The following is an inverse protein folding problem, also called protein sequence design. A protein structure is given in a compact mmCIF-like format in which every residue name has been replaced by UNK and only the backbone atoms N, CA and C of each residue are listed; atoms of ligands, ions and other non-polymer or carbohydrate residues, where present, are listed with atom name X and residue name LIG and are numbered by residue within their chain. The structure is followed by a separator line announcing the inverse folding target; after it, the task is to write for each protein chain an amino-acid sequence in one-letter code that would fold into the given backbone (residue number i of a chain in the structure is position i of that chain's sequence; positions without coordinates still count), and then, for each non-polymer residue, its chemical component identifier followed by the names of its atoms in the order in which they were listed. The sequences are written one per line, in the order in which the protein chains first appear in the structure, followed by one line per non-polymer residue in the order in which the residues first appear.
data_IF_522131444191
#
_entry.id   IF_522131444191
#
_cell.length_a   1.000
_cell.length_b   1.000
_cell.length_c   1.000
_cell.angle_alpha   90.00
_cell.angle_beta   90.00
_cell.angle_gamma   90.00
#
_symmetry.space_group_name_H-M   'P 1'
#
loop_
_entity.id
_entity.type
_entity.pdbx_description
1 polymer ?
#
# COMPACT_ATOMS: atom_id res chain seq x y z
N UNK A 1 1.64 1.99 1.53
CA UNK A 1 1.47 3.83 1.38
C UNK A 1 2.25 4.07 0.74
N UNK A 2 2.54 5.29 -0.17
CA UNK A 2 3.79 5.65 -1.32
C UNK A 2 4.61 6.38 0.03
N UNK A 3 5.95 5.82 -0.16
CA UNK A 3 6.75 6.22 0.81
C UNK A 3 6.97 8.01 0.94
N UNK A 4 6.87 8.48 -1.02
CA UNK A 4 7.29 9.90 -0.72
C UNK A 4 5.94 10.69 0.02
N UNK A 5 4.98 10.01 0.30
CA UNK A 5 3.48 11.23 0.72
C UNK A 5 3.47 10.84 1.81
N UNK A 6 3.67 12.43 3.16
CA UNK A 6 3.56 12.32 4.24
C UNK A 6 4.93 12.33 5.08
N UNK A 7 5.21 12.06 5.87
CA UNK A 7 6.37 11.62 6.96
C UNK A 7 6.22 9.76 7.22
N UNK A 8 7.43 9.77 6.54
CA UNK A 8 8.15 8.61 6.50
C UNK A 8 8.73 8.10 7.62
N UNK A 9 8.96 9.36 8.49
CA UNK A 9 9.76 9.06 9.96
C UNK A 9 11.28 9.03 9.67
N UNK A 10 12.24 8.26 10.51
CA UNK A 10 13.47 8.50 10.31
C UNK A 10 13.66 8.38 8.40
N UNK A 11 13.27 7.80 8.04
CA UNK A 11 13.43 7.76 6.45
C UNK A 11 13.03 9.53 6.13
N UNK A 12 12.32 9.93 6.39
CA UNK A 12 12.18 11.48 6.03
C UNK A 12 13.01 12.42 6.68
N UNK A 13 13.43 12.24 7.68
CA UNK A 13 14.21 13.00 8.35
C UNK A 13 14.93 14.63 8.36
N UNK A 14 15.50 13.84 7.01
CA UNK A 14 16.42 15.08 6.58
C UNK A 14 15.76 15.63 5.36
N UNK A 15 14.28 15.69 5.37
CA UNK A 15 13.40 16.61 4.78
C UNK A 15 13.69 15.22 3.46
N UNK A 16 14.24 14.49 3.09
CA UNK A 16 13.99 13.62 1.97
C UNK A 16 13.83 11.98 2.26
N UNK A 17 13.39 11.37 1.38
CA UNK A 17 13.33 9.63 1.66
C UNK A 17 14.76 9.40 1.49
N UNK A 18 15.43 8.74 2.31
CA UNK A 18 17.14 8.14 2.00
C UNK A 18 16.52 6.91 0.92
N UNK A 19 15.58 6.10 1.06
CA UNK A 19 15.46 5.09 -0.10
C UNK A 19 15.29 5.98 -1.02
N UNK A 20 14.80 7.48 -1.65
CA UNK A 20 14.96 8.22 -3.05
C UNK A 20 15.24 9.54 -2.36
N UNK A 21 16.83 9.78 -2.26
CA UNK A 21 16.86 11.34 -1.98
C UNK A 21 17.03 12.42 -2.61
N UNK A 22 17.25 11.67 -4.12
CA UNK A 22 16.57 12.69 -5.15
C UNK A 22 15.22 13.28 -5.57
N UNK A 23 14.28 12.46 -4.99
CA UNK A 23 12.64 12.80 -5.24
C UNK A 23 12.17 13.92 -4.25
N UNK A 24 11.31 14.42 -4.30
CA UNK A 24 10.35 15.04 -3.30
C UNK A 24 9.80 14.52 -1.97
N UNK A 25 9.62 14.57 -0.82
CA UNK A 25 9.12 14.20 -0.48
C UNK A 25 8.05 15.00 0.66
N UNK A 26 6.81 14.63 0.23
CA UNK A 26 5.52 15.48 0.37
C UNK A 26 4.98 15.67 1.50
N UNK A 27 5.59 16.21 2.58
CA UNK A 27 4.98 16.52 3.73
C UNK A 27 3.48 17.14 4.24
N UNK A 28 2.98 18.20 3.11
CA UNK A 28 1.84 18.64 2.72
C UNK A 28 1.19 18.24 1.73
N UNK A 29 0.14 18.51 1.37
CA UNK A 29 -1.78 17.95 0.17
C UNK A 29 -0.64 19.29 -0.42
N UNK A 30 -0.62 20.26 -0.02
CA UNK A 30 -0.79 21.38 -0.67
C UNK A 30 0.74 21.41 -2.18
N UNK A 31 1.90 20.73 -1.39
CA UNK A 31 3.21 20.70 -1.83
C UNK A 31 3.11 19.98 -3.23
N UNK A 32 1.80 18.74 -3.37
CA UNK A 32 2.16 18.06 -4.58
C UNK A 32 1.36 18.35 -5.66
N UNK A 33 2.54 18.58 -6.79
CA UNK A 33 2.39 19.22 -7.82
C UNK A 33 1.15 17.75 -8.81
N UNK A 34 0.14 18.27 -9.25
CA UNK A 34 -0.58 17.50 -9.81
C UNK A 34 -1.49 16.43 -9.36
N UNK A 35 -2.01 16.30 -8.37
CA UNK A 35 -2.37 15.37 -7.17
C UNK A 35 -3.32 14.57 -8.11
N UNK A 36 -3.52 14.22 -9.17
CA UNK A 36 -4.48 13.65 -9.98
C UNK A 36 -3.14 12.66 -11.12
N UNK A 37 -1.69 12.91 -10.34
CA UNK A 37 -0.81 11.79 -11.00
C UNK A 37 0.05 11.21 -10.01
N UNK A 38 -0.28 11.85 -8.56
CA UNK A 38 0.48 10.81 -7.57
C UNK A 38 -0.57 10.03 -6.45
N UNK A 39 0.23 8.73 -6.52
CA UNK A 39 -0.84 7.47 -6.19
C UNK A 39 -0.84 8.27 -3.88
N UNK A 40 -1.36 7.47 -3.27
CA UNK A 40 -1.10 7.68 -1.89
C UNK A 40 -1.17 6.39 -1.46
N UNK A 41 -2.24 4.58 -1.78
CA UNK A 41 -2.29 4.39 -1.26
C UNK A 41 -2.32 3.41 -2.43
N UNK A 42 -1.83 2.10 -2.60
CA UNK A 42 -1.93 0.95 -3.11
C UNK A 42 -2.41 -0.43 -2.73
N UNK A 43 -2.78 -1.65 -3.11
CA UNK A 43 -2.51 -2.84 -3.05
C UNK A 43 -1.32 -3.22 -3.75
N UNK A 44 -0.84 -3.69 -2.10
CA UNK A 44 0.54 -4.18 -2.17
C UNK A 44 0.38 -5.85 -2.36
N UNK A 45 1.48 -6.53 -3.24
CA UNK A 45 1.28 -7.95 -2.96
C UNK A 45 1.58 -8.60 -1.73
N UNK A 46 1.11 -9.84 -1.42
CA UNK A 46 0.47 -10.06 0.03
C UNK A 46 1.96 -10.89 0.46
N UNK A 47 2.98 -11.32 -0.49
CA UNK A 47 4.05 -11.80 -0.28
C UNK A 47 5.37 -10.61 -0.32
N UNK A 48 4.97 -9.57 -0.62
CA UNK A 48 6.00 -8.72 -0.59
C UNK A 48 5.41 -7.50 0.77
N UNK A 49 4.35 -7.84 1.08
CA UNK A 49 3.65 -6.20 2.16
C UNK A 49 4.89 -6.35 3.31
N UNK A 50 5.47 -5.97 3.75
CA UNK A 50 6.80 -5.75 5.37
C UNK A 50 6.37 -4.57 5.96
N UNK A 51 6.43 -3.39 5.66
CA UNK A 51 6.41 -2.12 6.60
C UNK A 51 5.00 -0.76 6.31
N UNK A 52 4.05 -1.46 5.59
CA UNK A 52 3.19 -0.59 5.22
C UNK A 52 3.55 0.65 4.46
N UNK A 53 4.48 0.62 3.98
CA UNK A 53 5.09 1.64 2.75
C UNK A 53 5.74 0.86 1.20
N UNK A 54 5.62 1.93 0.54
CA UNK A 54 5.77 1.29 -0.68
C UNK A 54 6.42 2.08 -1.62
N UNK A 55 7.68 1.28 -1.99
CA UNK A 55 8.51 1.88 -2.29
C UNK A 55 9.29 1.05 -3.25
N UNK A 56 10.08 1.60 -4.35
CA UNK A 56 10.92 1.21 -5.50
C UNK A 56 12.17 2.06 -5.53
N UNK A 57 13.13 1.83 -5.59
CA UNK A 57 14.12 2.59 -6.64
C UNK A 57 14.43 2.80 -7.86
N UNK A 58 14.69 4.09 -8.42
CA UNK A 58 14.49 3.91 -9.59
C UNK A 58 15.66 3.80 -10.08
N UNK A 59 16.69 3.78 -9.59
CA UNK A 59 18.09 3.43 -10.39
C UNK A 59 18.24 1.38 -10.46
N UNK A 60 17.58 1.27 -9.76
CA UNK A 60 17.37 -0.57 -9.87
C UNK A 60 16.42 -1.00 -10.50
N UNK A 61 16.61 -2.40 -11.01
CA UNK A 61 15.79 -2.49 -12.09
C UNK A 61 15.25 -4.12 -11.05
N UNK A 62 14.38 -3.80 -10.16
CA UNK A 62 13.92 -5.09 -9.67
C UNK A 62 12.21 -4.19 -8.58
N UNK A 63 12.32 -5.27 -8.22
CA UNK A 63 10.58 -4.95 -7.01
C UNK A 63 11.17 -5.28 -5.64
N UNK A 64 11.61 -4.26 -5.13
CA UNK A 64 11.24 -4.19 -3.54
C UNK A 64 10.20 -4.73 -3.06
N UNK A 65 9.18 -3.54 -3.03
CA UNK A 65 8.11 -3.63 -2.96
C UNK A 65 6.99 -3.72 -4.74
N UNK A 66 6.22 -5.23 -4.51
CA UNK A 66 5.76 -5.39 -5.62
C UNK A 66 4.44 -5.25 -5.27
N UNK A 67 3.05 -4.69 -6.84
CA UNK A 67 2.15 -4.11 -6.16
C UNK A 67 1.26 -5.29 -6.37
N UNK A 68 0.27 -5.60 -5.92
CA UNK A 68 -0.75 -6.46 -5.63
C UNK A 68 -1.24 -6.63 -7.32
N UNK A 69 -1.53 -7.89 -8.02
CA UNK A 69 -1.32 -8.51 -8.86
C UNK A 69 -3.32 -9.30 -9.03
N UNK A 70 -3.65 -9.63 -7.56
CA UNK A 70 -4.93 -10.19 -7.91
C UNK A 70 -5.73 -9.36 -7.95
N UNK A 71 -5.99 -8.32 -8.72
CA UNK A 71 -7.18 -7.89 -9.57
C UNK A 71 -7.11 -7.83 -10.92
N UNK A 72 -7.27 -9.21 -11.33
CA UNK A 72 -7.29 -9.14 -12.83
C UNK A 72 -5.86 -8.93 -13.15
N UNK A 73 -5.10 -9.19 -12.80
CA UNK A 73 -3.28 -9.04 -13.18
C UNK A 73 -3.34 -7.29 -13.30
N UNK A 74 -3.77 -6.71 -12.19
CA UNK A 74 -3.57 -5.52 -11.92
C UNK A 74 -3.55 -4.79 -10.37
N UNK A 75 -2.92 -3.86 -10.09
CA UNK A 75 -2.81 -3.01 -9.25
C UNK A 75 -3.88 -2.08 -8.90
N UNK A 76 -4.44 -2.08 -7.47
CA UNK A 76 -5.28 -1.01 -7.38
C UNK A 76 -4.74 0.62 -6.26
N UNK A 77 -4.70 1.70 -7.16
CA UNK A 77 -4.43 2.72 -6.49
C UNK A 77 -5.17 3.88 -6.35
N UNK A 78 -5.08 4.47 -5.19
CA UNK A 78 -5.90 5.49 -4.60
C UNK A 78 -4.57 7.29 -4.92
N UNK A 79 -5.18 8.29 -5.38
CA UNK A 79 -4.62 9.35 -5.55
C UNK A 79 -4.74 10.29 -4.89
N UNK A 80 -3.54 11.37 -4.76
CA UNK A 80 -3.74 12.43 -3.69
C UNK A 80 -4.98 13.65 -3.69
N UNK A 81 -5.53 13.38 -5.06
CA UNK A 81 -6.88 14.08 -5.34
C UNK A 81 -8.10 13.60 -4.94
N UNK A 82 -7.78 11.94 -4.32
CA UNK A 82 -8.93 11.48 -3.92
C UNK A 82 -9.78 10.47 -5.06
N UNK A 83 -9.07 10.58 -6.30
CA UNK A 83 -9.72 9.30 -7.09
C UNK A 83 -8.70 8.08 -7.02
N UNK A 84 -9.36 7.47 -7.66
CA UNK A 84 -8.64 5.88 -7.44
C UNK A 84 -8.89 5.49 -8.63
N UNK A 85 -7.70 4.99 -9.44
CA UNK A 85 -7.36 3.91 -10.40
C UNK A 85 -7.17 2.19 -10.61
N UNK A 86 -7.22 1.79 -11.60
CA UNK A 86 -6.80 -0.02 -11.40
C UNK A 86 -5.74 0.67 -12.73
N UNK A 87 -4.78 0.08 -12.43
CA UNK A 87 -3.72 -0.08 -13.35
C UNK A 87 -3.49 -1.72 -13.58
N UNK A 88 -3.43 -2.19 -14.96
CA UNK A 88 -3.34 -3.40 -16.09
C UNK A 88 -2.03 -3.71 -16.27
N UNK A 89 -1.12 -4.57 -15.58
CA UNK A 89 -0.31 -5.06 -15.99
C UNK A 89 0.37 -5.97 -16.89
N UNK A 90 1.33 -4.93 -18.26
CA UNK A 90 1.50 -6.09 -19.14
C UNK A 90 2.50 -7.17 -19.11
N UNK A 91 2.93 -6.53 -18.20
CA UNK A 91 4.44 -7.77 -18.30
C UNK A 91 4.53 -8.58 -17.04
N UNK A 92 4.54 -10.33 -17.35
CA UNK A 92 4.37 -11.27 -16.23
C UNK A 92 5.22 -11.25 -15.08
N UNK A 93 6.47 -10.58 -15.05
CA UNK A 93 7.28 -10.04 -13.91
C UNK A 93 6.12 -9.64 -13.01
N UNK A 94 5.06 -8.71 -12.76
CA UNK A 94 4.26 -7.90 -12.60
C UNK A 94 3.49 -9.10 -11.53
N UNK A 95 2.99 -9.96 -12.61
CA UNK A 95 1.68 -10.67 -11.95
C UNK A 95 2.36 -12.04 -10.98
N UNK A 96 3.33 -12.31 -10.53
CA UNK A 96 3.56 -13.71 -10.06
C UNK A 96 2.33 -13.74 -9.27
N UNK A 97 2.09 -15.15 -9.15
CA UNK A 97 0.92 -15.50 -8.43
C UNK A 97 1.18 -15.18 -6.48
N UNK A 98 0.64 -14.49 -6.17
CA UNK A 98 0.57 -14.93 -4.61
C UNK A 98 0.46 -16.72 -4.36
N UNK A 99 1.80 -16.62 -3.46
CA UNK A 99 2.00 -17.88 -2.53
C UNK A 99 1.49 -17.67 -1.26
N UNK A 100 0.74 -16.89 -0.24
CA UNK A 100 0.47 -17.27 1.21
C UNK A 100 -1.08 -17.63 0.94
N UNK A 101 -0.47 -18.80 1.78
CA UNK A 101 -1.72 -19.95 2.39
C UNK A 101 -1.23 -20.68 3.60
N UNK A 102 -1.69 -20.03 4.62
CA UNK A 102 -2.28 -20.57 5.55
C UNK A 102 -2.95 -20.54 6.55
N UNK A 103 -3.62 -19.45 6.21
CA UNK A 103 -4.83 -19.00 6.94
C UNK A 103 -5.59 -18.08 6.13
N UNK A 104 -7.10 -18.53 6.49
CA UNK A 104 -8.14 -17.76 5.81
C UNK A 104 -8.64 -17.12 6.53
N UNK A 105 -8.79 -15.26 7.09
CA UNK A 105 -8.99 -14.61 7.38
C UNK A 105 -10.21 -13.94 6.57
N UNK A 106 -11.27 -12.98 7.66
CA UNK A 106 -11.91 -13.37 8.83
C UNK A 106 -12.39 -14.97 8.48
N UNK A 107 -12.16 -16.38 8.48
CA UNK A 107 -13.00 -16.94 8.55
C UNK A 107 -14.45 -17.10 9.59
N UNK A 108 -15.14 -18.17 9.20
CA UNK A 108 -16.42 -18.32 9.79
C UNK A 108 -15.95 -18.87 11.56
N UNK A 109 -16.62 -17.86 12.29
CA UNK A 109 -16.88 -17.81 13.55
C UNK A 109 -17.80 -18.75 14.01
N UNK A 110 -17.56 -20.30 14.23
CA UNK A 110 -18.43 -21.21 14.38
C UNK A 110 -19.18 -20.47 15.95
N UNK A 111 -20.31 -20.76 16.52
CA UNK A 111 -21.47 -20.06 17.24
C UNK A 111 -21.05 -19.63 18.84
N UNK A 112 -19.29 -19.58 19.14
CA UNK A 112 -18.69 -19.22 20.25
C UNK A 112 -17.69 -18.88 20.25
N UNK A 113 -17.26 -18.28 18.53
CA UNK A 113 -16.05 -18.07 18.15
C UNK A 113 -15.88 -16.83 18.36
N UNK A 114 -16.65 -15.81 17.69
CA UNK A 114 -17.36 -14.28 17.68
C UNK A 114 -16.08 -13.54 18.88
N UNK A 115 -15.71 -13.84 19.94
CA UNK A 115 -14.75 -12.46 20.59
C UNK A 115 -14.33 -11.81 19.81
N UNK A 116 -13.42 -12.18 19.05
CA UNK A 116 -12.44 -11.66 18.17
C UNK A 116 -13.14 -10.51 16.75
N UNK A 117 -13.84 -11.23 16.32
CA UNK A 117 -14.68 -10.76 15.18
C UNK A 117 -15.31 -9.20 15.57
N UNK A 118 -15.74 -9.72 16.72
CA UNK A 118 -16.51 -8.33 17.50
C UNK A 118 -15.31 -6.97 18.39
N UNK A 119 -14.46 -7.74 18.31
CA UNK A 119 -13.21 -6.96 19.25
C UNK A 119 -12.66 -5.65 17.99
N UNK A 120 -12.50 -6.56 16.69
CA UNK A 120 -12.22 -5.62 15.67
C UNK A 120 -13.58 -4.64 15.29
N UNK A 121 -14.60 -5.08 15.33
CA UNK A 121 -15.50 -4.24 15.14
C UNK A 121 -15.49 -3.34 16.16
N UNK A 122 -15.37 -3.54 17.56
CA UNK A 122 -15.18 -2.18 18.73
C UNK A 122 -14.63 -0.97 18.30
N UNK A 123 -12.80 -1.22 17.49
CA UNK A 123 -12.13 -0.50 17.26
C UNK A 123 -11.90 -0.17 16.18
N UNK A 124 -12.89 -0.49 15.11
CA UNK A 124 -12.80 -0.19 13.85
C UNK A 124 -13.90 1.47 14.10
N UNK A 125 -14.71 1.36 15.05
CA UNK A 125 -14.94 2.86 15.73
C UNK A 125 -15.83 2.96 17.26
N UNK A 126 -16.50 3.34 17.59
CA UNK A 126 -17.20 3.65 18.65
C UNK A 126 -18.76 3.41 18.44
N UNK A 127 -19.11 3.46 18.98
CA UNK A 127 -20.88 3.19 19.19
C UNK A 127 -21.09 4.61 19.50
N UNK A 128 -22.52 5.45 18.36
CA UNK A 128 -23.09 6.08 19.34
C UNK A 128 -24.29 6.04 20.21
#
# INVERSE_FOLDING_TARGET
MNAMVGDAGELSATGTNVNNPDYVQFFKYSAIPEPAQIFVFLDEHPDSINDGYFVNRPYELEWTDLPASYHNGAGMFSFADGHAEAHRWMLSSTKPPAKPETVELPMELPPREGKDFYWVIKHMSVSR
#
